data_IF_558588050220
#
_entry.id   IF_558588050220
#
_cell.length_a   1.000
_cell.length_b   1.000
_cell.length_c   1.000
_cell.angle_alpha   90.00
_cell.angle_beta   90.00
_cell.angle_gamma   90.00
#
_symmetry.space_group_name_H-M   'P 1'
#
loop_
_entity.id
_entity.type
_entity.pdbx_description
1 polymer ?
#
# COMPACT_ATOMS: atom_id res chain seq x y z
N UNK A 1 20.67 -4.68 18.39
CA UNK A 1 22.00 -4.54 19.12
C UNK A 1 21.91 -3.29 18.74
N UNK A 2 21.99 -3.09 17.38
CA UNK A 2 22.52 -2.17 16.82
C UNK A 2 21.74 -0.62 16.78
N UNK A 3 19.86 -0.89 17.14
CA UNK A 3 18.92 -0.01 17.18
C UNK A 3 19.21 1.47 17.27
N UNK A 4 19.74 1.32 18.44
CA UNK A 4 20.23 2.90 19.01
C UNK A 4 21.17 3.83 17.90
N UNK A 5 22.74 2.59 17.91
CA UNK A 5 23.07 3.29 17.15
C UNK A 5 22.96 4.06 15.74
N UNK A 6 22.20 2.98 14.94
CA UNK A 6 21.81 3.27 13.78
C UNK A 6 20.82 4.61 13.98
N UNK A 7 20.04 5.11 14.94
CA UNK A 7 18.69 6.24 15.55
C UNK A 7 19.84 7.12 15.56
N UNK A 8 21.22 6.79 15.99
CA UNK A 8 21.77 8.50 16.49
C UNK A 8 22.45 8.48 15.15
N UNK A 9 23.09 7.71 14.48
CA UNK A 9 23.37 8.06 12.89
C UNK A 9 22.87 8.44 12.04
N UNK A 10 21.30 7.67 12.00
CA UNK A 10 20.10 8.83 11.06
C UNK A 10 19.39 9.77 11.77
N UNK A 11 19.94 10.07 12.90
CA UNK A 11 18.99 11.79 13.50
C UNK A 11 20.11 12.85 12.53
N UNK A 12 21.12 12.12 12.33
CA UNK A 12 22.39 13.38 11.83
C UNK A 12 22.62 13.52 10.25
N UNK A 13 21.33 13.11 9.68
CA UNK A 13 20.65 12.89 8.24
C UNK A 13 19.58 13.42 7.92
N UNK A 14 19.54 13.36 6.93
CA UNK A 14 17.99 14.43 5.96
C UNK A 14 17.42 13.24 5.01
N UNK A 15 17.09 12.06 6.07
CA UNK A 15 16.27 11.11 5.65
C UNK A 15 14.84 11.32 4.92
N UNK A 16 14.00 10.87 4.35
CA UNK A 16 12.66 11.40 4.22
C UNK A 16 11.75 10.31 4.96
N UNK A 17 11.86 9.09 4.96
CA UNK A 17 11.70 7.87 5.82
C UNK A 17 12.53 6.95 6.49
N UNK A 18 11.69 6.00 7.31
CA UNK A 18 13.01 4.86 7.32
C UNK A 18 12.21 3.66 7.56
N UNK A 19 12.48 1.98 7.72
CA UNK A 19 11.54 0.90 7.31
C UNK A 19 12.48 0.13 8.41
N UNK A 20 11.66 0.53 9.52
CA UNK A 20 11.99 -0.66 10.66
C UNK A 20 11.99 -1.69 10.96
N UNK A 21 12.70 -2.58 10.78
CA UNK A 21 12.86 -4.12 10.88
C UNK A 21 12.15 -4.82 12.30
N UNK A 22 11.59 -5.90 12.04
CA UNK A 22 11.20 -6.79 13.76
C UNK A 22 10.80 -6.16 14.35
N UNK A 23 9.37 -4.98 13.89
CA UNK A 23 8.64 -4.54 14.71
C UNK A 23 7.39 -5.71 15.46
N UNK A 24 7.46 -5.59 16.86
CA UNK A 24 6.47 -6.85 17.35
C UNK A 24 6.03 -5.97 18.32
N UNK A 25 6.06 -4.46 18.58
CA UNK A 25 5.36 -3.99 19.61
C UNK A 25 4.91 -2.47 19.34
N UNK A 26 3.74 -2.14 19.56
CA UNK A 26 3.86 -0.46 19.74
C UNK A 26 5.26 0.41 20.20
N UNK A 27 5.46 -0.25 21.24
CA UNK A 27 6.95 0.47 22.06
C UNK A 27 7.85 0.40 20.94
N UNK A 28 8.27 -0.49 20.25
CA UNK A 28 9.48 -0.33 18.98
C UNK A 28 9.05 0.79 17.91
N UNK A 29 8.07 1.46 17.65
CA UNK A 29 7.18 2.38 16.97
C UNK A 29 7.68 3.51 17.85
N UNK A 30 6.98 3.63 18.75
CA UNK A 30 6.75 5.13 19.68
C UNK A 30 7.99 5.27 20.03
N UNK A 31 9.04 4.09 20.21
CA UNK A 31 11.02 4.89 20.90
C UNK A 31 11.19 4.97 19.63
N UNK A 32 11.21 4.73 18.48
CA UNK A 32 11.69 5.51 17.11
C UNK A 32 11.60 6.48 17.27
N UNK A 33 9.88 6.87 16.55
CA UNK A 33 9.72 8.33 16.21
C UNK A 33 10.08 9.45 17.30
N UNK A 34 10.15 9.36 18.33
CA UNK A 34 10.75 10.05 19.77
C UNK A 34 12.21 10.10 19.85
N UNK A 35 13.00 9.49 18.86
CA UNK A 35 14.59 9.88 18.76
C UNK A 35 14.82 9.87 17.16
N UNK A 36 13.59 9.84 16.15
CA UNK A 36 13.73 10.40 15.03
C UNK A 36 12.34 11.03 14.67
N UNK A 37 11.87 12.46 15.19
CA UNK A 37 10.69 13.12 15.28
C UNK A 37 10.59 13.81 13.48
N UNK A 38 9.62 13.61 13.41
CA UNK A 38 8.85 13.75 11.91
C UNK A 38 9.56 12.87 10.61
N UNK A 39 9.93 12.00 11.05
CA UNK A 39 10.79 11.08 10.40
C UNK A 39 9.50 9.94 9.60
N UNK A 40 8.89 9.40 9.16
CA UNK A 40 7.48 8.81 8.67
C UNK A 40 8.48 7.10 8.96
N UNK A 41 7.72 5.97 9.81
CA UNK A 41 8.15 5.03 9.62
C UNK A 41 6.79 3.55 8.76
N UNK A 42 7.95 3.07 7.93
CA UNK A 42 7.39 2.08 7.58
C UNK A 42 7.80 1.16 8.32
N UNK A 43 6.30 0.07 9.37
CA UNK A 43 6.72 -0.87 10.12
C UNK A 43 6.46 -1.87 9.59
N UNK A 44 7.63 -2.72 9.77
CA UNK A 44 7.99 -3.96 8.89
C UNK A 44 8.11 -5.21 9.73
N UNK A 45 6.59 -5.46 9.59
CA UNK A 45 6.20 -7.06 10.59
C UNK A 45 6.63 -8.13 9.62
N UNK A 46 7.59 -8.95 10.60
CA UNK A 46 8.00 -10.10 10.20
C UNK A 46 8.35 -11.69 10.80
N UNK A 47 7.24 -11.37 11.97
CA UNK A 47 6.98 -12.82 13.10
C UNK A 47 5.75 -12.82 13.40
N UNK A 48 5.53 -14.02 13.79
CA UNK A 48 3.73 -14.25 14.32
C UNK A 48 3.63 -13.19 15.69
N UNK A 49 4.43 -12.96 15.89
CA UNK A 49 4.31 -11.86 17.48
C UNK A 49 3.49 -10.51 17.00
N UNK A 50 4.74 -9.72 15.88
CA UNK A 50 4.14 -8.69 15.62
C UNK A 50 2.96 -9.09 14.76
N UNK A 51 2.42 -9.80 13.92
CA UNK A 51 1.36 -10.22 13.42
C UNK A 51 0.04 -10.27 13.77
N UNK A 52 0.18 -10.83 15.36
CA UNK A 52 -0.99 -10.99 16.59
C UNK A 52 -1.01 -9.72 16.87
N UNK A 53 -0.35 -8.59 17.15
CA UNK A 53 -0.20 -7.19 17.29
C UNK A 53 -0.03 -6.01 16.36
N UNK A 54 -0.61 -6.69 14.96
CA UNK A 54 -0.24 -5.85 14.13
C UNK A 54 -1.18 -4.23 13.69
N UNK A 55 -2.74 -4.47 14.21
CA UNK A 55 -3.69 -3.42 14.56
C UNK A 55 -3.10 -2.48 15.57
N UNK A 56 -2.69 -2.64 16.73
CA UNK A 56 -1.76 -2.11 17.68
C UNK A 56 -0.80 -1.31 16.71
N UNK A 57 0.15 -1.88 16.44
CA UNK A 57 1.51 -1.71 15.55
C UNK A 57 0.93 -0.53 14.59
N UNK A 58 -0.28 -0.84 13.87
CA UNK A 58 -0.40 -0.23 12.82
C UNK A 58 -1.20 1.59 13.84
N UNK A 59 -1.86 1.36 14.89
CA UNK A 59 -2.14 2.86 15.26
C UNK A 59 -1.50 3.39 15.89
N UNK A 60 -0.37 3.07 15.86
CA UNK A 60 0.97 3.14 16.95
C UNK A 60 1.30 4.99 16.36
N UNK A 61 1.57 6.22 17.22
CA UNK A 61 2.31 7.06 16.86
C UNK A 61 3.53 7.04 16.08
N UNK A 62 3.06 7.18 14.83
CA UNK A 62 4.52 7.34 14.15
C UNK A 62 4.50 6.06 13.01
N UNK A 63 3.41 5.57 13.10
CA UNK A 63 3.62 4.57 11.83
C UNK A 63 2.78 5.46 10.92
N UNK A 64 3.91 5.51 9.85
CA UNK A 64 2.80 6.17 8.36
C UNK A 64 2.63 4.61 7.38
N UNK A 65 3.02 3.57 7.83
CA UNK A 65 2.66 2.43 6.71
C UNK A 65 3.21 1.42 7.08
N UNK A 66 2.76 -0.01 6.53
CA UNK A 66 2.89 -1.44 7.08
C UNK A 66 3.46 -2.08 5.93
N UNK A 67 4.68 -2.80 6.22
CA UNK A 67 5.16 -3.79 5.80
C UNK A 67 5.31 -5.37 5.76
N UNK A 68 5.54 -6.05 4.74
CA UNK A 68 5.24 -7.84 5.55
C UNK A 68 6.42 -8.05 4.76
N UNK A 69 7.33 -8.26 5.91
CA UNK A 69 8.48 -9.36 5.66
C UNK A 69 8.25 -10.94 5.45
N UNK A 70 8.00 -11.02 4.34
CA UNK A 70 7.50 -12.60 4.28
C UNK A 70 8.85 -13.31 4.31
N UNK A 71 9.52 -13.27 4.34
CA UNK A 71 11.28 -14.10 4.18
C UNK A 71 11.12 -14.76 5.72
N UNK A 72 11.25 -13.47 6.47
CA UNK A 72 11.28 -13.82 8.08
C UNK A 72 10.01 -14.19 9.17
N UNK A 73 9.03 -13.92 8.51
CA UNK A 73 7.90 -14.37 8.81
C UNK A 73 7.18 -16.00 8.43
N UNK A 74 7.82 -16.58 7.41
CA UNK A 74 8.10 -17.82 6.91
C UNK A 74 8.87 -18.56 7.77
N UNK A 75 10.39 -18.01 8.03
CA UNK A 75 11.23 -18.96 9.04
C UNK A 75 10.85 -18.58 10.34
N UNK A 76 10.60 -17.96 10.90
CA UNK A 76 9.60 -17.75 12.29
C UNK A 76 8.43 -18.79 12.10
N UNK A 77 7.33 -18.44 11.46
CA UNK A 77 6.16 -19.16 11.65
C UNK A 77 6.26 -20.96 11.26
N UNK A 78 7.03 -21.48 10.16
CA UNK A 78 7.51 -22.73 9.43
C UNK A 78 6.65 -22.87 8.29
N UNK A 79 5.76 -21.36 7.53
CA UNK A 79 4.84 -21.46 6.98
C UNK A 79 5.64 -21.65 5.32
N UNK A 80 4.77 -22.73 4.29
CA UNK A 80 5.65 -22.20 3.08
C UNK A 80 5.27 -20.94 2.23
N UNK A 81 5.96 -20.88 0.96
CA UNK A 81 5.35 -19.64 0.29
C UNK A 81 4.33 -19.90 -0.71
N UNK A 82 3.05 -20.82 -0.63
CA UNK A 82 1.89 -20.06 -1.30
C UNK A 82 1.30 -19.53 -0.97
N UNK A 83 0.85 -18.78 -1.86
CA UNK A 83 -0.25 -17.71 -1.41
C UNK A 83 -1.24 -18.27 -0.56
N UNK A 84 -2.15 -18.84 -0.38
CA UNK A 84 -2.98 -19.29 0.39
C UNK A 84 -2.43 -19.65 1.86
N UNK A 85 -1.18 -19.89 2.20
CA UNK A 85 -0.56 -20.29 3.30
C UNK A 85 -0.45 -19.13 4.35
N UNK A 86 -0.55 -17.91 3.17
CA UNK A 86 -0.08 -16.33 3.43
C UNK A 86 -1.20 -15.52 3.31
N UNK A 87 -2.13 -15.64 3.10
CA UNK A 87 -3.46 -15.01 3.10
C UNK A 87 -4.08 -14.42 4.09
N UNK A 88 -3.99 -15.29 5.14
CA UNK A 88 -4.75 -15.15 6.63
C UNK A 88 -3.17 -13.87 6.98
N UNK A 89 -2.25 -13.83 6.78
CA UNK A 89 -1.35 -12.56 7.08
C UNK A 89 -1.50 -11.54 6.42
N UNK A 90 -1.60 -11.64 4.84
CA UNK A 90 -2.02 -10.58 3.89
C UNK A 90 -3.20 -10.06 4.24
N UNK A 91 -4.11 -10.41 4.47
CA UNK A 91 -5.61 -10.18 5.27
C UNK A 91 -4.97 -9.15 6.17
N UNK A 92 -4.62 -9.66 7.01
CA UNK A 92 -4.54 -9.14 8.46
C UNK A 92 -3.58 -7.64 8.45
N UNK A 93 -2.59 -7.46 7.36
CA UNK A 93 -2.32 -6.36 7.10
C UNK A 93 -2.91 -5.39 6.36
N UNK A 94 -3.61 -5.72 5.69
CA UNK A 94 -4.53 -4.89 4.71
C UNK A 94 -5.75 -4.32 6.06
N UNK A 95 -6.37 -4.96 6.57
CA UNK A 95 -7.47 -4.54 7.47
C UNK A 95 -6.76 -3.94 8.67
N UNK A 96 -5.61 -4.18 9.13
CA UNK A 96 -4.96 -3.32 9.71
C UNK A 96 -4.60 -1.52 9.49
N UNK A 97 -3.96 -1.64 8.33
CA UNK A 97 -3.99 -0.28 7.53
C UNK A 97 -4.93 0.43 7.47
N UNK A 98 -5.89 -0.49 7.13
CA UNK A 98 -7.24 0.47 6.66
C UNK A 98 -8.10 0.65 7.62
N UNK A 99 -8.18 0.16 8.93
CA UNK A 99 -8.80 0.49 10.30
C UNK A 99 -8.05 1.60 11.06
N UNK A 100 -6.58 1.71 10.79
CA UNK A 100 -5.81 2.63 11.32
C UNK A 100 -5.67 3.80 10.30
N UNK A 101 -6.58 4.11 9.37
CA UNK A 101 -6.80 5.09 7.99
C UNK A 101 -5.33 5.24 7.75
N UNK A 102 -4.36 4.62 7.28
CA UNK A 102 -2.93 4.16 7.04
C UNK A 102 -3.22 3.92 5.81
N UNK A 103 -2.00 4.60 4.33
CA UNK A 103 -2.00 3.89 3.02
C UNK A 103 -2.14 2.44 3.01
N UNK A 104 -2.09 1.90 2.30
CA UNK A 104 -2.05 0.49 1.61
C UNK A 104 -0.68 -0.34 1.79
N UNK A 105 -0.99 -1.72 2.46
CA UNK A 105 0.07 -2.16 3.19
C UNK A 105 1.46 -2.42 1.91
N UNK A 106 2.68 -2.76 2.42
CA UNK A 106 3.51 -3.09 1.44
C UNK A 106 3.89 -4.72 1.66
N UNK A 107 3.17 -5.19 0.07
CA UNK A 107 3.43 -6.73 0.32
C UNK A 107 5.19 -7.10 0.54
N UNK A 108 5.62 -8.34 0.79
CA UNK A 108 7.25 -8.84 1.05
C UNK A 108 7.43 -9.34 -0.65
N UNK A 109 8.68 -9.33 -0.51
CA UNK A 109 9.60 -9.28 -1.65
C UNK A 109 9.38 -10.86 -2.54
N UNK A 110 9.38 -11.20 -3.92
CA UNK A 110 9.75 -11.98 -4.33
C UNK A 110 10.93 -12.50 -4.83
N UNK A 111 11.40 -13.69 -4.39
CA UNK A 111 12.83 -14.33 -4.11
C UNK A 111 13.01 -14.75 -6.23
N UNK A 112 13.97 -14.47 -6.70
CA UNK A 112 14.16 -15.28 -7.98
C UNK A 112 14.20 -13.82 -9.31
N UNK A 113 14.54 -14.18 -10.13
CA UNK A 113 14.98 -13.06 -11.50
C UNK A 113 13.15 -13.33 -12.53
N UNK A 114 12.96 -14.12 -12.17
CA UNK A 114 11.49 -14.46 -13.23
C UNK A 114 10.65 -13.35 -13.18
N UNK A 115 10.41 -12.79 -14.07
CA UNK A 115 9.61 -11.22 -14.66
C UNK A 115 8.04 -12.18 -14.32
N UNK A 116 7.49 -13.22 -14.94
CA UNK A 116 6.76 -13.72 -14.41
C UNK A 116 6.08 -14.20 -13.39
N UNK A 117 6.87 -14.96 -12.35
CA UNK A 117 6.93 -14.96 -11.38
C UNK A 117 6.50 -13.73 -10.27
N UNK A 118 7.45 -12.70 -10.56
CA UNK A 118 7.12 -11.16 -10.04
C UNK A 118 5.72 -10.83 -10.38
N UNK A 119 5.56 -10.87 -11.87
CA UNK A 119 4.03 -10.46 -12.18
C UNK A 119 2.46 -11.11 -11.58
N UNK A 120 2.99 -12.41 -11.26
CA UNK A 120 1.68 -13.28 -10.43
C UNK A 120 1.84 -13.02 -9.16
N UNK A 121 3.49 -12.82 -8.52
CA UNK A 121 2.97 -12.50 -7.21
C UNK A 121 2.94 -11.07 -6.85
N UNK A 122 2.70 -9.92 -7.96
CA UNK A 122 2.37 -8.35 -7.85
C UNK A 122 0.99 -8.64 -7.83
N UNK A 123 0.36 -9.89 -8.39
CA UNK A 123 -1.54 -10.03 -9.04
C UNK A 123 -2.07 -10.67 -7.60
N UNK A 124 -1.33 -10.87 -6.85
CA UNK A 124 -1.76 -11.58 -5.54
C UNK A 124 -1.47 -10.53 -4.34
N UNK A 125 -0.56 -9.99 -4.41
CA UNK A 125 -0.71 -8.54 -3.26
C UNK A 125 -1.84 -7.51 -3.64
N UNK A 126 -1.94 -7.86 -4.87
CA UNK A 126 -3.63 -6.47 -5.38
C UNK A 126 -4.42 -7.10 -4.99
N UNK A 127 -4.96 -8.81 -5.23
CA UNK A 127 -6.21 -9.31 -4.79
C UNK A 127 -6.78 -8.94 -3.13
N UNK A 128 -5.02 -8.98 -2.41
CA UNK A 128 -5.22 -9.04 -1.07
C UNK A 128 -5.32 -7.19 -0.43
N UNK A 129 -5.51 -6.22 -1.37
CA UNK A 129 -5.54 -5.14 -1.40
C UNK A 129 -4.10 -4.32 -0.78
N UNK A 130 -3.04 -5.08 -1.05
CA UNK A 130 -2.01 -4.15 -0.72
C UNK A 130 -1.26 -3.21 -1.93
N UNK A 131 -1.09 -1.80 -1.84
CA UNK A 131 -0.67 -1.18 -2.43
C UNK A 131 0.91 -0.87 -2.91
N UNK A 132 1.83 -1.80 -2.51
CA UNK A 132 3.17 -1.67 -2.50
C UNK A 132 3.44 -2.96 -2.45
N UNK A 133 4.88 -3.70 -2.79
CA UNK A 133 5.75 -4.67 -2.42
C UNK A 133 7.22 -4.16 -2.51
N UNK A 134 8.14 -4.89 -1.92
CA UNK A 134 9.21 -4.75 -1.86
C UNK A 134 9.76 -5.26 -2.91
N UNK A 135 10.84 -4.75 -3.52
CA UNK A 135 11.99 -5.35 -4.46
C UNK A 135 13.27 -5.24 -4.02
N UNK A 136 13.67 -6.61 -4.64
CA UNK A 136 15.33 -6.87 -3.74
C UNK A 136 16.11 -6.41 -4.79
N UNK A 137 15.91 -6.03 -6.38
CA UNK A 137 16.77 -4.95 -7.09
C UNK A 137 15.94 -4.34 -7.58
N UNK A 138 16.50 -3.25 -8.42
CA UNK A 138 16.10 -2.22 -9.22
C UNK A 138 14.80 -2.84 -10.18
N UNK A 139 15.64 -3.63 -10.51
CA UNK A 139 15.31 -4.14 -12.07
C UNK A 139 13.63 -4.89 -12.00
N UNK A 140 13.70 -4.94 -10.52
CA UNK A 140 12.10 -5.51 -10.00
C UNK A 140 10.85 -4.24 -10.36
N UNK A 141 11.54 -3.04 -9.95
CA UNK A 141 10.32 -2.41 -9.80
C UNK A 141 9.61 -1.88 -10.69
N UNK A 142 10.06 -2.06 -12.52
CA UNK A 142 9.58 -2.03 -13.41
C UNK A 142 8.33 -2.83 -13.64
N UNK A 143 8.55 -3.76 -13.50
CA UNK A 143 7.35 -5.27 -12.99
C UNK A 143 6.55 -4.79 -12.40
N UNK A 144 7.17 -4.49 -10.84
CA UNK A 144 5.65 -4.52 -10.09
C UNK A 144 4.75 -2.98 -10.01
N UNK A 145 5.57 -1.61 -10.57
CA UNK A 145 4.99 -0.58 -11.22
C UNK A 145 3.95 -0.93 -11.83
N UNK A 146 3.87 -1.31 -13.10
CA UNK A 146 3.23 -1.86 -14.49
C UNK A 146 2.20 -2.88 -13.25
N UNK A 147 2.30 -3.81 -12.75
CA UNK A 147 1.61 -4.40 -12.09
C UNK A 147 0.57 -4.01 -11.26
N UNK A 148 0.91 -2.79 -10.46
CA UNK A 148 0.03 -2.11 -9.09
C UNK A 148 -0.42 -0.76 -9.91
N UNK A 149 -0.20 -0.59 -11.66
CA UNK A 149 -0.52 0.95 -12.05
C UNK A 149 -2.01 0.41 -12.24
N UNK A 150 -2.95 1.24 -12.67
CA UNK A 150 -4.26 1.05 -13.43
C UNK A 150 -4.04 0.28 -14.72
N UNK A 151 -4.79 -0.40 -15.15
CA UNK A 151 -4.98 -0.25 -16.93
C UNK A 151 -5.38 0.99 -17.16
N UNK A 152 -5.75 1.34 -18.76
CA UNK A 152 -6.18 2.16 -19.24
C UNK A 152 -7.57 1.75 -20.03
N UNK A 153 -7.69 0.84 -19.77
CA UNK A 153 -9.44 0.13 -20.11
C UNK A 153 -9.82 0.67 -18.12
N UNK A 154 -9.24 -0.01 -17.38
CA UNK A 154 -9.87 0.57 -15.86
C UNK A 154 -9.67 2.34 -15.72
N UNK A 155 -8.96 3.03 -16.38
CA UNK A 155 -8.84 4.48 -16.23
C UNK A 155 -10.30 4.94 -16.87
N UNK A 156 -10.30 4.35 -18.22
CA UNK A 156 -11.51 4.88 -19.11
C UNK A 156 -12.51 4.62 -18.44
N UNK A 157 -12.72 3.39 -17.75
CA UNK A 157 -14.33 3.23 -17.06
C UNK A 157 -14.25 4.22 -15.99
N UNK A 158 -13.27 4.28 -15.17
CA UNK A 158 -13.21 5.23 -14.11
C UNK A 158 -13.64 6.62 -14.53
N UNK A 159 -13.46 7.22 -15.33
CA UNK A 159 -13.84 8.43 -16.03
C UNK A 159 -15.00 8.29 -16.59
N UNK A 160 -15.20 7.46 -17.30
CA UNK A 160 -16.85 7.02 -18.19
C UNK A 160 -17.77 6.80 -16.83
N UNK A 161 -17.71 6.64 -16.19
CA UNK A 161 -18.45 5.80 -15.07
C UNK A 161 -18.57 7.86 -14.22
N UNK A 162 -17.67 8.62 -13.50
CA UNK A 162 -17.99 9.96 -13.42
C UNK A 162 -19.27 10.61 -14.29
N UNK A 163 -18.58 10.59 -15.45
CA UNK A 163 -19.25 11.36 -16.19
C UNK A 163 -20.88 11.10 -16.85
N UNK A 164 -21.29 9.82 -16.68
CA UNK A 164 -22.54 9.10 -16.17
C UNK A 164 -22.98 10.01 -14.85
N UNK A 165 -22.15 9.62 -13.84
CA UNK A 165 -22.72 10.25 -12.73
C UNK A 165 -23.25 11.36 -12.53
N UNK A 166 -22.31 12.24 -13.07
CA UNK A 166 -22.82 13.69 -13.06
C UNK A 166 -23.77 14.17 -13.86
N UNK A 167 -24.02 13.73 -15.25
CA UNK A 167 -24.91 13.80 -16.38
C UNK A 167 -26.47 13.48 -15.37
N UNK A 168 -26.25 12.14 -15.11
CA UNK A 168 -27.61 11.68 -14.19
C UNK A 168 -28.28 12.41 -12.33
N UNK A 169 -26.98 13.49 -12.60
CA UNK A 169 -27.36 14.29 -11.34
C UNK A 169 -26.33 14.53 -10.58
N UNK A 170 -25.43 13.71 -10.41
CA UNK A 170 -24.14 13.80 -8.96
C UNK A 170 -24.84 13.37 -7.91
N UNK A 171 -26.01 12.46 -8.06
CA UNK A 171 -26.26 11.96 -6.29
C UNK A 171 -26.58 10.32 -6.21
N UNK A 172 -26.42 9.80 -5.04
CA UNK A 172 -26.62 8.77 -4.51
C UNK A 172 -28.09 8.20 -4.55
N UNK A 173 -27.81 7.41 -5.27
CA UNK A 173 -29.91 6.95 -5.59
C UNK A 173 -29.65 5.45 -5.12
N UNK A 174 -28.38 5.03 -4.87
CA UNK A 174 -28.74 3.38 -4.01
C UNK A 174 -27.12 2.73 -3.04
N UNK A 175 -27.30 1.90 -2.76
CA UNK A 175 -26.17 1.27 -1.81
C UNK A 175 -25.18 1.05 -2.75
N UNK A 176 -25.49 0.48 -4.01
CA UNK A 176 -24.31 0.14 -5.02
C UNK A 176 -23.13 1.31 -5.79
N UNK A 177 -23.96 2.54 -5.36
CA UNK A 177 -23.14 3.82 -6.11
C UNK A 177 -21.89 3.91 -4.92
N UNK A 178 -22.12 4.07 -3.90
CA UNK A 178 -21.07 4.03 -2.89
C UNK A 178 -19.57 3.09 -3.12
N UNK A 179 -19.73 1.79 -3.79
CA UNK A 179 -18.42 1.10 -3.81
C UNK A 179 -17.67 1.03 -5.22
N UNK A 180 -19.34 1.72 -6.46
CA UNK A 180 -18.29 1.94 -7.35
C UNK A 180 -17.67 3.36 -7.34
N UNK A 181 -18.15 4.74 -6.69
CA UNK A 181 -17.56 5.97 -6.39
C UNK A 181 -15.70 5.57 -5.98
N UNK A 182 -15.92 4.78 -4.62
CA UNK A 182 -14.69 4.16 -4.21
C UNK A 182 -13.91 3.43 -5.32
N UNK A 183 -14.21 2.70 -6.12
CA UNK A 183 -13.81 2.14 -6.85
C UNK A 183 -12.83 3.02 -8.22
N UNK A 184 -13.80 3.87 -8.69
CA UNK A 184 -13.23 5.04 -9.50
C UNK A 184 -12.39 5.93 -9.34
N UNK A 185 -12.78 6.37 -7.71
CA UNK A 185 -11.81 7.42 -7.17
C UNK A 185 -10.63 7.02 -6.81
N UNK A 186 -10.29 5.58 -6.55
CA UNK A 186 -8.94 4.87 -6.34
C UNK A 186 -8.25 4.71 -7.64
N UNK A 187 -8.85 4.09 -8.94
CA UNK A 187 -8.26 4.10 -9.82
C UNK A 187 -7.47 5.52 -10.22
N UNK A 188 -8.45 6.30 -10.41
CA UNK A 188 -8.05 7.56 -10.76
C UNK A 188 -6.73 8.23 -9.77
N UNK A 189 -6.64 7.67 -8.35
CA UNK A 189 -5.76 8.28 -7.65
C UNK A 189 -4.33 7.62 -7.94
N UNK A 190 -4.63 6.55 -8.34
CA UNK A 190 -3.29 5.39 -8.40
C UNK A 190 -3.08 6.27 -9.91
N UNK A 191 -3.79 6.04 -10.94
CA UNK A 191 -3.74 7.00 -12.43
C UNK A 191 -2.54 8.08 -12.10
N UNK A 192 -2.90 8.83 -11.08
CA UNK A 192 -2.22 10.44 -11.38
C UNK A 192 -1.14 9.80 -10.10
N UNK A 193 -0.89 9.09 -9.39
CA UNK A 193 0.24 8.63 -8.49
C UNK A 193 1.11 7.77 -9.29
N UNK A 194 1.29 7.36 -10.48
CA UNK A 194 1.82 6.93 -11.04
C UNK A 194 2.03 7.67 -12.51
N UNK A 195 2.08 9.00 -12.30
CA UNK A 195 2.00 9.72 -13.70
C UNK A 195 1.17 9.40 -14.75
N UNK A 196 -0.21 8.45 -15.15
CA UNK A 196 -0.74 8.24 -16.60
C UNK A 196 -1.44 8.97 -15.95
N UNK A 197 -1.22 10.15 -17.14
CA UNK A 197 -2.51 11.43 -17.94
C UNK A 197 -3.29 10.40 -18.27
N UNK A 198 -4.66 11.55 -18.05
CA UNK A 198 -5.97 11.75 -19.57
C UNK A 198 -5.34 11.82 -21.36
N UNK A 199 -4.37 12.88 -20.98
CA UNK A 199 -3.85 12.60 -22.12
C UNK A 199 -3.36 11.79 -23.23
N UNK A 200 -2.85 10.62 -22.72
CA UNK A 200 -2.60 9.87 -23.22
C UNK A 200 -3.62 9.23 -23.99
N UNK A 201 -4.82 9.76 -23.96
CA UNK A 201 -5.99 9.17 -24.35
C UNK A 201 -6.63 10.14 -25.84
N UNK A 202 -5.99 10.85 -26.24
CA UNK A 202 -6.94 11.78 -27.33
C UNK A 202 -7.18 12.95 -26.66
N UNK A 203 -7.28 14.36 -27.16
CA UNK A 203 -7.51 15.51 -26.78
C UNK A 203 -9.06 15.34 -26.87
N UNK A 204 -9.72 15.45 -25.74
CA UNK A 204 -11.20 15.92 -25.19
C UNK A 204 -11.09 16.77 -24.58
N UNK A 205 -11.48 18.28 -24.65
CA UNK A 205 -11.61 19.34 -24.18
C UNK A 205 -12.47 19.43 -22.97
N UNK A 206 -12.97 18.60 -22.70
CA UNK A 206 -14.46 18.46 -21.66
C UNK A 206 -14.38 17.58 -20.44
N UNK A 207 -12.81 17.73 -20.27
CA UNK A 207 -12.37 17.14 -18.82
C UNK A 207 -13.12 17.56 -17.54
N UNK A 208 -13.98 16.91 -17.33
CA UNK A 208 -14.62 17.35 -15.66
C UNK A 208 -13.32 16.73 -14.75
N UNK A 209 -13.10 18.03 -13.39
CA UNK A 209 -12.39 17.40 -12.08
C UNK A 209 -12.77 16.61 -11.77
N UNK A 210 -12.43 15.65 -10.99
CA UNK A 210 -13.01 14.60 -10.11
C UNK A 210 -13.67 15.64 -9.05
N UNK A 211 -14.77 15.93 -8.09
CA UNK A 211 -14.89 16.51 -7.24
C UNK A 211 -14.11 15.97 -5.99
N UNK A 212 -13.27 17.40 -5.59
CA UNK A 212 -12.18 17.27 -4.44
C UNK A 212 -13.06 17.27 -3.66
N UNK A 213 -12.46 16.21 -2.52
CA UNK A 213 -12.59 16.10 -1.28
C UNK A 213 -13.84 16.86 -0.61
N UNK A 214 -14.64 15.48 -0.35
CA UNK A 214 -15.95 15.77 0.59
C UNK A 214 -16.44 14.34 1.06
N UNK A 215 -15.71 13.22 1.10
CA UNK A 215 -15.90 11.60 1.61
C UNK A 215 -14.84 11.77 2.77
N UNK A 216 -14.94 12.35 3.64
CA UNK A 216 -14.34 11.63 5.15
C UNK A 216 -14.89 10.43 5.32
N UNK A 217 -14.57 9.42 5.61
CA UNK A 217 -15.52 8.12 6.46
C UNK A 217 -14.30 7.63 7.29
#
# INVERSE_FOLDING_TARGET
>A
PWWADDLEMLSKTSVGGIMLAMVESVDHVTETAKRLPNVPIVALVETARGLERITEIASAKGTFRLAFGIGDFRRDTGFGDNPATLAYARSRFTIAAKAAHLPGAIDGPTIGSSSRKLSEATAVSIEFGMTGKICLTPEQCATVNEGLSPSLDEIAWAQEFFAEFERDGGEIRNGSDLPRIARANKILDLAKAYGIHPSMFGDDPDHVSAPSDTYHY
#
